data_IF_036704387902
#
_entry.id   IF_036704387902
#
_cell.length_a   1.000
_cell.length_b   1.000
_cell.length_c   1.000
_cell.angle_alpha   90.00
_cell.angle_beta   90.00
_cell.angle_gamma   90.00
#
_symmetry.space_group_name_H-M   'P 1'
#
loop_
_entity.id
_entity.type
_entity.pdbx_description
1 polymer ?
#
# COMPACT_ATOMS: atom_id res chain seq x y z
N UNK A 1 7.41 -7.22 11.62
CA UNK A 1 6.31 -6.57 11.75
C UNK A 1 6.08 -7.32 13.13
N UNK A 2 5.99 -6.37 14.35
CA UNK A 2 5.24 -6.06 15.28
C UNK A 2 3.37 -6.47 14.87
N UNK A 3 2.53 -7.23 14.76
CA UNK A 3 1.24 -7.61 14.50
C UNK A 3 0.43 -5.62 15.47
N UNK A 4 -0.51 -5.72 14.78
CA UNK A 4 -1.56 -5.17 15.34
C UNK A 4 -1.91 -5.59 16.95
N UNK A 5 -2.70 -5.13 17.92
CA UNK A 5 -2.56 -5.73 19.55
C UNK A 5 -4.28 -6.36 19.02
N UNK A 6 -4.17 -7.73 19.04
CA UNK A 6 -5.38 -8.52 18.97
C UNK A 6 -7.01 -8.39 19.15
N UNK A 7 -7.35 -7.16 19.99
CA UNK A 7 -8.00 -6.50 20.40
C UNK A 7 -8.76 -5.53 19.30
N UNK A 8 -7.44 -4.86 18.53
CA UNK A 8 -8.11 -4.06 17.67
C UNK A 8 -8.07 -4.93 16.09
N UNK A 9 -7.53 -5.81 15.80
CA UNK A 9 -7.37 -6.61 14.96
C UNK A 9 -8.80 -6.97 14.24
N UNK A 10 -9.38 -6.36 13.06
CA UNK A 10 -10.36 -6.30 12.17
C UNK A 10 -10.62 -7.19 11.32
N UNK A 11 -9.50 -7.15 10.32
CA UNK A 11 -9.01 -7.72 9.32
C UNK A 11 -7.75 -8.82 8.90
N UNK A 12 -7.95 -9.74 8.59
CA UNK A 12 -6.63 -9.91 8.02
C UNK A 12 -6.22 -11.04 6.83
N UNK A 13 -4.91 -10.23 6.02
CA UNK A 13 -5.04 -11.26 4.44
C UNK A 13 -4.37 -12.48 5.19
N UNK A 14 -4.58 -13.82 4.44
CA UNK A 14 -3.90 -14.49 4.61
C UNK A 14 -2.46 -14.09 3.74
N UNK A 15 -1.24 -14.94 3.99
CA UNK A 15 0.18 -14.82 3.58
C UNK A 15 -0.23 -15.32 1.84
N UNK A 16 0.84 -14.25 1.20
CA UNK A 16 1.06 -15.17 -0.35
C UNK A 16 1.83 -16.54 0.00
N UNK A 17 2.20 -16.78 1.08
CA UNK A 17 3.31 -18.12 1.24
C UNK A 17 2.32 -19.30 1.56
N UNK A 18 0.87 -19.21 2.17
CA UNK A 18 0.07 -19.96 2.93
C UNK A 18 -0.60 -20.62 1.41
N UNK A 19 -0.68 -21.69 1.67
CA UNK A 19 -1.25 -23.18 0.97
C UNK A 19 -2.68 -22.49 0.18
N UNK A 20 -3.00 -22.70 -1.10
CA UNK A 20 -3.97 -22.04 -1.73
C UNK A 20 -4.04 -20.93 -2.13
N UNK A 21 -3.21 -19.79 -1.72
CA UNK A 21 -3.39 -18.39 -2.24
C UNK A 21 -2.41 -18.14 -3.54
N UNK A 22 -3.34 -17.42 -4.49
CA UNK A 22 -2.96 -17.15 -5.44
C UNK A 22 -2.32 -15.72 -5.38
N UNK A 23 -1.04 -15.58 -5.87
CA UNK A 23 -0.06 -14.46 -6.17
C UNK A 23 0.05 -14.19 -7.73
N UNK A 24 -1.17 -13.47 -8.20
CA UNK A 24 -1.51 -12.87 -9.42
C UNK A 24 -0.60 -11.50 -9.91
N UNK A 25 0.30 -11.45 -10.54
CA UNK A 25 1.01 -10.07 -10.94
C UNK A 25 -0.20 -9.77 -12.36
N UNK A 26 -1.29 -8.34 -12.97
CA UNK A 26 -1.18 -8.21 -13.64
C UNK A 26 -0.74 -6.63 -13.91
N UNK A 27 -1.60 -6.22 -15.22
CA UNK A 27 -1.02 -4.78 -15.93
C UNK A 27 -2.51 -4.07 -15.81
N UNK A 28 -3.11 -2.98 -15.08
CA UNK A 28 -4.21 -2.47 -15.32
C UNK A 28 -3.84 -1.33 -16.70
N UNK A 29 -5.28 -0.83 -16.41
CA UNK A 29 -5.81 0.32 -17.96
C UNK A 29 -4.70 1.00 -17.67
N UNK A 30 -4.26 1.43 -16.91
CA UNK A 30 -3.10 2.80 -16.64
C UNK A 30 -1.85 2.22 -16.65
N UNK A 31 -1.16 0.98 -17.31
CA UNK A 31 -0.30 0.65 -17.46
C UNK A 31 0.49 0.71 -16.14
N UNK A 32 -0.07 0.54 -15.05
CA UNK A 32 0.19 0.19 -13.46
C UNK A 32 0.53 -1.56 -13.30
N UNK A 33 1.96 -1.30 -12.84
CA UNK A 33 1.81 -3.56 -12.37
C UNK A 33 1.36 -3.67 -10.93
N UNK A 34 0.11 -4.77 -11.03
CA UNK A 34 -0.85 -4.66 -10.02
C UNK A 34 -0.68 -6.17 -9.62
N UNK A 35 -0.72 -6.46 -7.82
CA UNK A 35 -0.89 -7.82 -7.70
C UNK A 35 -1.93 -7.85 -6.86
N UNK A 36 -2.87 -8.80 -7.13
CA UNK A 36 -3.63 -9.63 -6.77
C UNK A 36 -3.85 -11.02 -5.86
N UNK A 37 -3.66 -10.51 -4.64
CA UNK A 37 -3.90 -11.61 -3.75
C UNK A 37 -5.41 -12.66 -3.80
N UNK A 38 -5.01 -13.64 -4.01
CA UNK A 38 -6.95 -14.24 -4.63
C UNK A 38 -6.36 -15.61 -3.73
N UNK A 39 -7.77 -16.43 -3.43
CA UNK A 39 -7.70 -17.60 -2.81
C UNK A 39 -7.50 -17.66 -1.32
N UNK A 40 -7.21 -18.44 -0.62
CA UNK A 40 -7.24 -18.59 0.96
C UNK A 40 -8.51 -18.13 1.57
N UNK A 41 -8.11 -18.02 3.22
CA UNK A 41 -8.94 -17.32 4.31
C UNK A 41 -8.64 -15.24 4.43
N UNK A 42 -9.45 -15.09 3.70
CA UNK A 42 -9.24 -13.40 4.76
C UNK A 42 -10.05 -13.74 6.01
N UNK A 43 -9.67 -13.61 7.29
CA UNK A 43 -10.45 -13.61 8.39
C UNK A 43 -10.74 -12.21 9.17
N UNK A 44 -12.05 -12.35 8.95
CA UNK A 44 -12.63 -11.04 9.68
C UNK A 44 -12.94 -11.23 11.17
N UNK A 45 -12.46 -10.38 11.98
CA UNK A 45 -12.52 -10.51 13.29
C UNK A 45 -14.15 -9.51 13.95
N UNK A 46 -14.47 -10.14 14.74
CA UNK A 46 -15.23 -9.29 15.38
C UNK A 46 -15.14 -7.62 16.11
N UNK A 47 -15.95 -6.71 15.91
CA UNK A 47 -17.03 -6.91 15.19
C UNK A 47 -17.32 -6.54 13.57
N UNK A 48 -15.97 -6.45 12.67
CA UNK A 48 -16.01 -6.59 11.76
C UNK A 48 -15.96 -5.36 10.97
N UNK A 49 -16.02 -5.03 9.86
CA UNK A 49 -15.88 -3.58 9.06
C UNK A 49 -17.45 -3.40 9.05
N UNK A 50 -17.61 -2.65 9.78
CA UNK A 50 -18.96 -1.31 9.47
C UNK A 50 -18.80 -0.57 8.22
N UNK A 51 -19.72 -0.88 7.58
CA UNK A 51 -20.16 -0.41 6.49
C UNK A 51 -20.66 1.43 6.37
N UNK A 52 -20.61 1.71 7.67
CA UNK A 52 -21.02 3.48 7.58
C UNK A 52 -19.43 3.95 7.93
N UNK A 53 -18.78 3.44 8.19
CA UNK A 53 -16.97 3.99 8.50
C UNK A 53 -16.14 4.09 7.00
N UNK A 54 -15.41 5.11 7.09
CA UNK A 54 -13.89 4.79 6.00
C UNK A 54 -13.33 4.40 7.09
N UNK A 55 -12.49 3.68 5.88
CA UNK A 55 -11.72 3.16 6.64
C UNK A 55 -10.09 3.22 5.62
N UNK A 56 -8.84 4.01 6.37
CA UNK A 56 -7.61 4.28 5.32
C UNK A 56 -6.62 3.24 5.49
N UNK A 57 -5.95 3.29 4.39
CA UNK A 57 -4.74 2.66 4.05
C UNK A 57 -3.71 3.00 4.08
N UNK A 58 -2.39 2.92 4.70
CA UNK A 58 -1.21 3.16 4.82
C UNK A 58 -0.31 2.20 3.22
N UNK A 59 -0.40 2.64 2.68
CA UNK A 59 0.51 1.76 1.84
C UNK A 59 2.04 2.22 1.46
N UNK A 60 3.12 1.50 1.92
CA UNK A 60 4.77 1.76 1.87
C UNK A 60 4.97 0.83 0.80
N UNK A 61 5.64 1.41 -0.41
CA UNK A 61 6.54 0.44 -1.46
C UNK A 61 8.28 0.85 -0.96
N UNK A 62 8.53 -0.15 -1.11
CA UNK A 62 10.17 0.22 -0.59
C UNK A 62 11.40 -0.86 -2.08
N UNK A 63 12.03 -0.14 -2.55
CA UNK A 63 12.85 -1.12 -3.39
C UNK A 63 13.86 -1.08 -2.76
N UNK A 64 14.55 -2.05 -1.89
CA UNK A 64 15.57 -2.17 -0.82
C UNK A 64 15.28 -2.26 0.94
N UNK A 65 16.24 -1.52 1.25
CA UNK A 65 16.26 -1.36 2.48
C UNK A 65 15.03 -0.46 3.31
N UNK A 66 14.34 -0.74 4.80
CA UNK A 66 13.82 0.32 5.22
C UNK A 66 13.91 1.89 5.64
N UNK A 67 13.19 2.63 4.98
CA UNK A 67 13.26 4.26 4.99
C UNK A 67 12.72 4.55 5.79
N UNK A 68 12.79 5.92 6.25
CA UNK A 68 11.85 6.90 7.69
C UNK A 68 10.33 6.98 6.91
N UNK A 69 9.59 6.71 7.60
CA UNK A 69 8.02 6.71 7.46
C UNK A 69 8.01 8.44 7.04
N UNK A 70 7.24 8.61 5.95
CA UNK A 70 6.39 10.01 5.63
C UNK A 70 5.24 10.12 5.46
N UNK A 71 4.75 11.76 5.65
CA UNK A 71 3.15 12.12 5.81
C UNK A 71 3.31 12.55 3.98
N UNK A 72 2.30 12.02 3.37
CA UNK A 72 1.81 12.66 2.27
C UNK A 72 1.30 13.96 1.81
N UNK A 73 2.40 14.93 1.28
CA UNK A 73 1.98 15.84 0.15
C UNK A 73 0.97 15.84 -0.37
N UNK A 74 -0.03 17.05 -0.37
CA UNK A 74 -1.01 17.01 -1.14
C UNK A 74 -2.33 16.45 -0.54
N UNK A 75 -2.63 15.79 0.15
CA UNK A 75 -4.02 14.98 0.89
C UNK A 75 -5.45 16.18 0.44
N UNK A 76 -6.10 15.35 -0.23
CA UNK A 76 -7.65 15.73 -1.05
C UNK A 76 -8.50 15.95 0.91
N UNK A 77 -9.36 16.46 0.65
CA UNK A 77 -10.48 16.66 2.03
C UNK A 77 -10.79 15.35 2.10
N UNK A 78 -10.66 13.99 1.37
CA UNK A 78 -10.78 12.80 2.37
C UNK A 78 -9.44 12.17 2.66
N UNK A 79 -8.98 13.00 3.07
CA UNK A 79 -7.45 12.16 3.60
C UNK A 79 -6.60 11.72 2.62
N UNK A 80 -6.96 11.39 1.28
CA UNK A 80 -6.57 10.75 0.39
C UNK A 80 -5.60 11.49 -0.46
N UNK A 81 -4.21 10.99 -0.20
CA UNK A 81 -2.85 12.06 -0.74
C UNK A 81 -1.90 10.78 -0.51
N UNK A 82 -0.97 11.51 -1.95
CA UNK A 82 0.65 11.83 -1.78
C UNK A 82 1.16 10.32 -2.07
N UNK A 83 2.33 10.15 -2.94
CA UNK A 83 3.21 9.63 -2.74
C UNK A 83 4.30 10.34 -2.10
N UNK A 84 5.13 10.05 -1.14
CA UNK A 84 5.97 10.70 -1.20
C UNK A 84 6.99 9.90 -1.19
N UNK A 85 8.48 10.47 -2.18
CA UNK A 85 9.42 9.35 -2.23
C UNK A 85 11.11 10.10 -1.40
N UNK A 86 11.11 9.06 -0.61
CA UNK A 86 12.22 9.40 -0.08
C UNK A 86 13.29 8.98 -0.83
N UNK A 87 14.78 9.66 -1.16
CA UNK A 87 15.78 8.91 -1.79
C UNK A 87 16.36 9.20 -0.62
N UNK A 88 17.03 7.87 0.15
CA UNK A 88 18.40 8.01 1.20
C UNK A 88 19.48 7.32 0.15
N UNK A 89 20.29 8.38 -0.06
CA UNK A 89 22.06 7.91 -0.36
C UNK A 89 22.71 7.55 0.82
N UNK A 90 22.95 6.03 0.49
CA UNK A 90 23.78 5.43 1.32
C UNK A 90 25.18 5.80 0.92
N UNK A 91 25.71 6.98 0.98
CA UNK A 91 27.47 7.08 0.38
C UNK A 91 28.18 6.50 0.60
N UNK A 92 28.16 5.44 1.37
CA UNK A 92 29.17 3.76 1.36
C UNK A 92 28.53 2.44 0.80
N UNK A 93 27.51 2.84 -0.07
CA UNK A 93 26.86 1.20 -0.48
C UNK A 93 26.30 1.37 -1.58
N UNK A 94 26.28 2.78 -2.69
CA UNK A 94 25.54 2.90 -3.76
C UNK A 94 24.08 1.98 -4.20
N UNK A 95 23.59 2.18 -2.85
CA UNK A 95 21.93 2.35 -2.60
C UNK A 95 21.32 2.82 -2.35
N UNK A 96 20.25 3.06 -3.44
CA UNK A 96 19.27 4.22 -3.17
C UNK A 96 17.95 3.36 -2.87
N UNK A 97 17.38 4.10 -1.79
CA UNK A 97 16.33 3.11 -1.01
C UNK A 97 15.06 4.59 -1.12
N UNK A 98 14.32 3.73 -2.26
CA UNK A 98 13.06 4.38 -2.69
C UNK A 98 11.80 4.02 -2.11
N UNK A 99 11.10 4.77 -0.74
CA UNK A 99 10.05 4.48 -0.18
C UNK A 99 8.74 5.37 -0.56
N UNK A 100 7.59 4.89 -1.09
CA UNK A 100 6.70 5.99 -1.24
C UNK A 100 5.26 5.25 -0.27
N UNK A 101 4.47 6.05 -0.09
CA UNK A 101 3.75 6.26 1.11
C UNK A 101 2.26 6.66 0.06
N UNK A 102 0.89 6.02 0.37
CA UNK A 102 0.13 6.64 0.33
C UNK A 102 -1.36 6.47 0.86
N UNK A 103 -2.22 7.52 1.19
CA UNK A 103 -2.93 7.52 2.19
C UNK A 103 -4.27 7.59 1.74
N UNK A 104 -5.08 6.62 2.15
CA UNK A 104 -6.69 6.65 1.35
C UNK A 104 -7.83 6.19 1.80
N UNK A 105 -9.00 6.43 1.81
CA UNK A 105 -9.85 5.21 2.30
C UNK A 105 -10.17 4.56 1.36
N UNK A 106 -9.98 3.08 1.52
CA UNK A 106 -9.84 2.16 0.67
C UNK A 106 -11.11 1.46 0.17
N UNK A 107 -12.57 2.02 0.99
CA UNK A 107 -13.66 1.47 0.91
C UNK A 107 -14.29 2.55 -0.13
N UNK A 108 -13.81 3.31 -0.54
CA UNK A 108 -14.22 4.38 -1.71
C UNK A 108 -13.84 4.26 -2.58
N UNK A 109 -14.37 3.88 -4.38
CA UNK A 109 -13.59 3.92 -5.14
C UNK A 109 -14.35 4.91 -6.05
N UNK A 110 -14.50 6.04 -5.53
CA UNK A 110 -14.81 7.09 -6.71
C UNK A 110 -14.10 7.98 -6.43
N UNK A 111 -13.71 8.83 -7.80
CA UNK A 111 -12.32 9.83 -7.21
C UNK A 111 -10.95 9.71 -7.91
N UNK A 112 -10.08 10.16 -7.32
CA UNK A 112 -8.84 10.58 -8.00
C UNK A 112 -7.97 9.01 -7.77
N UNK A 113 -6.78 8.84 -8.55
CA UNK A 113 -6.38 8.14 -9.19
C UNK A 113 -5.27 7.04 -7.79
N UNK A 114 -5.00 8.09 -6.81
CA UNK A 114 -4.67 7.32 -5.79
C UNK A 114 -5.17 6.51 -4.72
N UNK A 115 -6.91 6.22 -4.98
CA UNK A 115 -7.31 5.34 -4.66
C UNK A 115 -7.41 4.37 -5.08
N UNK A 116 -6.86 3.71 -6.18
CA UNK A 116 -6.82 2.72 -7.56
C UNK A 116 -5.75 1.89 -7.09
N UNK A 117 -4.89 2.26 -6.11
CA UNK A 117 -3.48 1.87 -5.29
C UNK A 117 -3.61 0.51 -4.91
N UNK A 118 -4.73 1.19 -4.09
CA UNK A 118 -5.03 -0.28 -2.68
C UNK A 118 -6.62 -0.11 -2.96
N UNK A 119 -7.20 -1.77 -3.17
CA UNK A 119 -8.41 -2.14 -2.97
C UNK A 119 -8.71 -3.24 -2.21
N UNK A 120 -9.38 -3.49 -1.73
CA UNK A 120 -10.08 -4.49 -0.87
C UNK A 120 -11.68 -5.07 -2.12
N UNK A 121 -11.23 -6.53 -2.69
CA UNK A 121 -12.18 -6.73 -3.50
C UNK A 121 -13.26 -7.83 -3.26
N UNK A 122 -14.02 -7.91 -3.24
CA UNK A 122 -15.10 -8.81 -2.87
C UNK A 122 -15.98 -9.70 -4.01
N UNK A 123 -15.90 -10.54 -4.66
CA UNK A 123 -16.36 -11.91 -5.68
C UNK A 123 -15.85 -11.57 -6.65
N UNK A 124 -14.45 -10.65 -6.84
CA UNK A 124 -13.39 -10.17 -8.09
C UNK A 124 -14.09 -8.79 -8.70
N UNK A 125 -14.60 -7.99 -7.62
CA UNK A 125 -15.01 -6.85 -7.79
C UNK A 125 -14.37 -5.93 -7.01
N UNK A 126 -14.58 -4.65 -7.55
CA UNK A 126 -13.77 -3.70 -5.75
C UNK A 126 -14.90 -3.49 -4.77
N UNK A 127 -14.83 -3.51 -3.37
CA UNK A 127 -15.05 -3.54 -2.33
C UNK A 127 -15.68 -1.98 -2.04
N UNK A 128 -17.39 -1.92 -1.72
CA UNK A 128 -17.56 -0.69 -1.71
C UNK A 128 -18.15 -0.96 0.38
N UNK A 129 -16.93 -1.22 1.00
CA UNK A 129 -16.81 -1.16 2.70
C UNK A 129 -17.55 -0.11 3.05
N UNK A 130 -17.65 1.37 2.76
CA UNK A 130 -18.33 1.85 3.38
C UNK A 130 -20.07 2.04 2.66
N UNK A 131 -20.41 1.18 2.27
CA UNK A 131 -21.73 0.51 1.70
C UNK A 131 -22.30 -0.44 2.24
N UNK A 132 -21.32 -1.62 2.36
CA UNK A 132 -21.94 -2.93 2.81
C UNK A 132 -20.96 -3.41 3.97
N UNK A 133 -21.42 -3.81 5.69
CA UNK A 133 -20.36 -4.49 5.90
C UNK A 133 -19.91 -5.55 5.79
N UNK A 134 -18.61 -5.93 6.41
CA UNK A 134 -18.13 -6.89 6.13
C UNK A 134 -17.95 -7.79 7.58
N UNK A 135 -19.32 -8.82 7.71
CA UNK A 135 -19.61 -9.31 8.87
C UNK A 135 -18.49 -10.38 9.13
N UNK A 136 -18.34 -10.58 10.59
CA UNK A 136 -17.10 -11.74 11.29
C UNK A 136 -17.36 -13.05 10.30
N UNK A 137 -15.67 -13.38 10.45
CA UNK A 137 -15.98 -15.07 9.98
C UNK A 137 -15.02 -15.02 9.00
N UNK A 138 -14.76 -16.14 8.32
CA UNK A 138 -14.10 -16.46 7.16
C UNK A 138 -14.54 -16.24 5.85
N UNK A 139 -13.80 -15.49 5.17
CA UNK A 139 -14.46 -15.04 3.91
C UNK A 139 -13.06 -15.71 2.83
N UNK A 140 -13.76 -16.17 1.65
CA UNK A 140 -13.37 -16.60 0.64
C UNK A 140 -13.59 -16.27 -0.76
N UNK A 141 -14.30 -14.69 -0.47
CA UNK A 141 -14.75 -14.18 -1.95
C UNK A 141 -13.70 -12.52 -1.82
N UNK A 142 -12.87 -12.64 -0.72
CA UNK A 142 -12.33 -11.21 0.07
C UNK A 142 -10.65 -11.15 -0.64
N UNK A 143 -10.37 -10.53 -1.65
CA UNK A 143 -9.13 -10.47 -2.42
C UNK A 143 -8.13 -9.07 -1.75
N UNK A 144 -7.13 -8.37 -1.68
CA UNK A 144 -6.35 -7.46 -1.87
C UNK A 144 -6.00 -7.25 -2.77
N UNK A 145 -6.53 -6.20 -3.53
CA UNK A 145 -5.27 -5.65 -4.82
C UNK A 145 -4.69 -4.33 -4.59
N UNK A 146 -3.46 -4.70 -4.65
CA UNK A 146 -2.39 -3.89 -4.75
C UNK A 146 -0.90 -3.48 -6.17
N UNK A 147 -1.50 -1.50 -6.62
CA UNK A 147 -0.82 -1.26 -7.36
C UNK A 147 0.32 -0.50 -7.12
N UNK A 148 0.93 -0.92 -8.41
CA UNK A 148 2.62 0.21 -8.49
C UNK A 148 1.95 1.38 -8.78
N UNK A 149 2.30 2.79 -8.43
CA UNK A 149 2.72 4.07 -9.82
C UNK A 149 3.23 3.50 -10.68
N UNK A 150 2.82 3.44 -11.85
CA UNK A 150 3.34 4.04 -12.94
C UNK A 150 4.76 5.29 -13.37
N UNK A 151 5.65 5.21 -14.18
CA UNK A 151 6.75 6.30 -14.02
C UNK A 151 5.92 7.66 -14.61
N UNK A 152 4.91 7.89 -15.10
CA UNK A 152 4.42 9.25 -15.48
C UNK A 152 3.96 9.54 -14.19
N UNK A 153 3.13 8.55 -13.00
CA UNK A 153 2.58 8.95 -11.99
C UNK A 153 3.75 9.65 -11.04
N UNK A 154 4.69 9.08 -11.57
CA UNK A 154 5.82 8.49 -10.14
C UNK A 154 6.93 10.22 -10.44
N UNK A 155 7.22 10.30 -11.94
CA UNK A 155 8.34 11.49 -12.14
C UNK A 155 7.62 12.73 -12.01
N UNK A 156 6.79 13.32 -11.76
CA UNK A 156 5.92 14.80 -11.63
C UNK A 156 6.32 14.71 -9.66
N UNK A 157 6.67 14.06 -9.14
CA UNK A 157 6.59 13.10 -7.60
C UNK A 157 8.03 13.48 -6.87
N UNK A 158 9.21 12.83 -8.18
CA UNK A 158 10.53 12.84 -8.15
C UNK A 158 10.92 14.32 -8.24
N UNK A 159 10.44 15.23 -9.02
CA UNK A 159 11.06 16.28 -9.37
C UNK A 159 9.90 17.25 -10.06
N UNK A 160 9.68 18.63 -10.46
CA UNK A 160 8.61 19.47 -11.05
C UNK A 160 9.11 19.30 -12.47
N UNK A 161 10.60 19.41 -12.91
CA UNK A 161 11.66 18.79 -14.16
C UNK A 161 11.27 17.35 -13.98
N UNK A 162 10.65 17.33 -15.42
CA UNK A 162 10.52 15.74 -15.65
C UNK A 162 12.13 14.91 -16.01
N UNK A 163 12.84 15.39 -16.63
CA UNK A 163 14.31 15.29 -17.18
C UNK A 163 15.23 14.85 -16.02
N UNK A 164 15.27 15.51 -15.04
CA UNK A 164 16.03 15.40 -13.40
C UNK A 164 15.05 14.69 -12.73
N UNK A 165 13.90 14.45 -12.69
CA UNK A 165 12.69 13.16 -12.40
C UNK A 165 13.63 12.19 -12.99
N UNK A 166 13.85 12.01 -13.97
CA UNK A 166 14.31 10.48 -14.70
C UNK A 166 15.67 10.62 -14.56
N UNK A 167 16.67 11.28 -14.52
CA UNK A 167 18.05 11.17 -13.61
C UNK A 167 17.75 10.75 -12.41
N UNK A 168 17.11 10.94 -11.23
CA UNK A 168 16.92 10.54 -9.93
C UNK A 168 16.11 8.99 -10.11
N UNK A 169 15.58 8.85 -11.29
CA UNK A 169 14.87 7.64 -11.16
C UNK A 169 16.11 6.64 -11.82
N UNK A 170 16.57 6.87 -12.68
CA UNK A 170 17.69 6.47 -13.29
C UNK A 170 18.41 5.94 -12.38
N UNK A 171 20.04 6.64 -11.36
CA UNK A 171 20.19 6.76 -10.70
C UNK A 171 19.70 5.66 -9.35
N UNK A 172 18.10 5.87 -9.07
CA UNK A 172 17.49 4.95 -7.68
C UNK A 172 17.18 3.80 -8.45
N UNK A 173 17.17 3.37 -9.85
CA UNK A 173 16.82 2.03 -9.95
C UNK A 173 18.25 1.62 -10.40
N UNK A 174 18.33 0.23 -9.92
CA UNK A 174 19.69 -0.84 -9.78
C UNK A 174 19.64 -1.50 -11.02
N UNK A 175 21.11 -1.81 -11.03
CA UNK A 175 21.49 -2.71 -12.29
C UNK A 175 20.12 -3.86 -12.79
N UNK A 176 19.58 -4.53 -11.31
CA UNK A 176 18.52 -5.21 -11.73
C UNK A 176 17.07 -5.08 -12.42
N UNK A 177 16.84 -3.66 -11.83
CA UNK A 177 16.03 -3.08 -12.03
C UNK A 177 15.84 -2.86 -13.69
N UNK A 178 17.23 -2.12 -14.12
CA UNK A 178 17.76 -2.39 -15.39
C UNK A 178 17.42 -3.67 -16.32
N UNK A 179 17.48 -4.77 -15.42
CA UNK A 179 17.45 -6.08 -16.05
C UNK A 179 16.14 -6.24 -15.87
N UNK A 180 14.87 -5.56 -15.81
CA UNK A 180 13.27 -5.43 -15.57
C UNK A 180 13.08 -6.49 -14.87
N UNK A 181 13.47 -6.39 -13.54
CA UNK A 181 13.34 -7.51 -12.15
C UNK A 181 14.00 -6.44 -11.06
N UNK A 182 12.63 -5.99 -11.01
CA UNK A 182 12.64 -5.00 -9.00
C UNK A 182 12.23 -5.70 -8.40
N UNK A 183 12.86 -6.27 -6.64
CA UNK A 183 12.39 -6.68 -6.00
C UNK A 183 11.75 -5.22 -5.01
N UNK A 184 10.82 -6.14 -4.66
CA UNK A 184 9.45 -4.44 -4.02
C UNK A 184 9.00 -5.34 -2.69
N UNK A 185 8.90 -4.48 -1.50
CA UNK A 185 8.56 -4.72 -0.45
C UNK A 185 7.04 -3.81 -0.28
N UNK A 186 6.09 -4.92 -0.21
CA UNK A 186 4.81 -3.89 0.04
C UNK A 186 4.21 -3.83 1.16
N UNK A 187 3.93 -2.74 2.20
CA UNK A 187 3.42 -2.88 3.41
C UNK A 187 1.75 -2.26 3.29
N UNK A 188 0.94 -3.09 3.43
CA UNK A 188 -0.60 -2.31 3.37
C UNK A 188 -0.83 -2.80 4.87
N UNK A 189 -1.03 -1.24 5.63
CA UNK A 189 -1.77 -1.09 6.88
C UNK A 189 -2.98 -0.60 6.66
N UNK A 190 -3.91 -1.16 7.70
CA UNK A 190 -5.28 -0.41 7.89
C UNK A 190 -5.47 0.26 8.30
N UNK A 191 -5.99 1.33 9.09
CA UNK A 191 -6.76 1.92 9.99
C UNK A 191 -7.68 2.30 9.91
N UNK A 192 -8.82 2.67 11.47
CA UNK A 192 -10.45 2.89 11.33
C UNK A 192 -10.36 4.36 11.63
N UNK A 193 -9.20 5.19 11.21
CA UNK A 193 -9.19 6.48 11.45
C UNK A 193 -8.08 7.21 10.46
N UNK A 194 -8.27 8.53 10.18
CA UNK A 194 -7.55 9.27 9.22
C UNK A 194 -6.46 8.87 9.70
N UNK A 195 -5.27 9.05 9.32
CA UNK A 195 -3.78 9.15 9.37
C UNK A 195 -3.00 9.88 8.77
N UNK A 196 -3.40 11.07 7.88
CA UNK A 196 -2.65 11.80 7.27
C UNK A 196 -2.53 12.68 7.99
N UNK A 197 -3.05 13.56 8.44
CA UNK A 197 -3.12 14.83 9.21
C UNK A 197 -2.75 14.55 10.92
N UNK A 198 -1.91 13.82 11.12
CA UNK A 198 -1.53 13.60 12.63
C UNK A 198 -0.14 14.06 12.72
N UNK A 199 0.55 14.38 13.56
CA UNK A 199 1.94 14.68 13.89
C UNK A 199 3.08 13.20 13.78
N UNK A 200 3.73 14.05 13.05
CA UNK A 200 4.92 13.11 12.19
C UNK A 200 5.48 12.06 13.82
N UNK A 201 5.57 12.18 15.16
CA UNK A 201 5.95 11.81 15.87
C UNK A 201 4.41 10.18 16.45
N UNK A 202 3.57 11.00 16.32
CA UNK A 202 2.18 9.83 16.30
C UNK A 202 2.16 9.38 14.98
N UNK A 203 2.19 9.64 13.90
CA UNK A 203 2.30 8.46 12.72
C UNK A 203 3.69 7.36 12.45
N UNK A 204 4.85 7.86 13.01
CA UNK A 204 5.78 6.87 13.43
C UNK A 204 5.43 5.76 14.53
N UNK A 205 4.70 6.10 15.36
CA UNK A 205 4.49 5.31 16.78
C UNK A 205 3.25 4.74 16.36
N UNK A 206 2.46 5.15 15.83
CA UNK A 206 1.08 4.26 14.96
C UNK A 206 1.78 3.73 13.87
N UNK A 207 2.68 3.76 12.97
CA UNK A 207 3.40 2.42 12.09
C UNK A 207 4.28 1.52 12.58
N UNK A 208 4.95 1.67 13.47
CA UNK A 208 6.47 1.03 13.82
C UNK A 208 6.28 0.68 15.73
N UNK A 209 5.78 1.65 16.39
CA UNK A 209 5.74 1.62 18.10
C UNK A 209 4.42 0.67 18.55
N UNK A 210 2.93 1.78 19.07
CA UNK A 210 2.07 0.87 19.36
C UNK A 210 1.17 0.61 18.78
N UNK A 211 0.99 0.75 17.34
CA UNK A 211 -0.09 0.57 16.28
C UNK A 211 -1.24 0.86 16.84
N UNK A 212 -1.41 2.20 17.59
CA UNK A 212 -2.69 2.69 18.15
C UNK A 212 -3.84 2.57 16.55
N UNK A 213 -5.06 2.18 16.52
CA UNK A 213 -5.85 2.45 15.28
C UNK A 213 -5.35 1.20 14.61
N UNK A 214 -4.39 0.76 14.26
CA UNK A 214 -4.38 -0.28 12.89
C UNK A 214 -5.18 -1.38 13.24
N UNK A 215 -5.98 -1.60 12.54
CA UNK A 215 -6.83 -2.92 12.24
C UNK A 215 -6.24 -4.00 11.41
N UNK A 216 -5.87 -3.57 10.69
CA UNK A 216 -4.81 -4.80 9.57
C UNK A 216 -3.45 -4.17 8.95
N UNK A 217 -2.71 -5.62 9.13
CA UNK A 217 -1.35 -4.97 8.45
C UNK A 217 -1.40 -6.21 7.26
N UNK A 218 -0.80 -6.19 6.38
CA UNK A 218 0.20 -6.99 5.21
C UNK A 218 1.10 -6.54 4.89
N UNK A 219 2.15 -7.93 4.20
CA UNK A 219 3.08 -7.33 3.45
C UNK A 219 3.75 -8.32 2.31
N UNK A 220 3.87 -8.12 1.64
CA UNK A 220 3.71 -8.39 -0.44
C UNK A 220 5.31 -8.34 -0.50
N UNK A 221 6.24 -9.38 -0.91
CA UNK A 221 7.22 -9.51 -1.30
C UNK A 221 7.04 -9.91 -2.52
N UNK A 222 7.68 -9.08 -3.96
CA UNK A 222 7.35 -9.20 -4.88
C UNK A 222 8.74 -9.25 -5.69
N UNK A 223 8.78 -9.39 -7.16
CA UNK A 223 9.09 -8.73 -7.87
C UNK A 223 8.71 -8.17 -9.29
N UNK A 224 8.68 -6.76 -9.18
CA UNK A 224 7.60 -6.22 -10.34
C UNK A 224 8.61 -6.58 -11.44
N UNK A 225 8.14 -6.97 -12.35
CA UNK A 225 8.67 -6.97 -13.86
C UNK A 225 7.76 -6.30 -14.77
N UNK A 226 9.07 -5.31 -15.14
CA UNK A 226 8.64 -4.58 -16.82
C UNK A 226 7.83 -5.12 -17.79
N UNK A 227 6.64 -4.86 -17.69
CA UNK A 227 6.23 -5.68 -18.75
C UNK A 227 6.07 -4.86 -20.13
#
# INVERSE_FOLDING_TARGET
MKRPSPENIRIKFPSYKTPGVKFLQESDAQGRTCFIMSGGNVEVFPPGLDGNKRYYVHLEIRFGIHGKPEKCLNANADGCGGIVLSVIFMAEQDFINCTYSVYCDICNIAGDSYRKFVQIYKGGQPAQCNLVSFAPGIKNDVSLRVCLPNENELLPLLDKNVQRAQQIMDIAVSTRAKAGKIPVVIAARLFDRPINNIPMSTLNDMLFGSKTGMIGCHYIYATATKT
#
